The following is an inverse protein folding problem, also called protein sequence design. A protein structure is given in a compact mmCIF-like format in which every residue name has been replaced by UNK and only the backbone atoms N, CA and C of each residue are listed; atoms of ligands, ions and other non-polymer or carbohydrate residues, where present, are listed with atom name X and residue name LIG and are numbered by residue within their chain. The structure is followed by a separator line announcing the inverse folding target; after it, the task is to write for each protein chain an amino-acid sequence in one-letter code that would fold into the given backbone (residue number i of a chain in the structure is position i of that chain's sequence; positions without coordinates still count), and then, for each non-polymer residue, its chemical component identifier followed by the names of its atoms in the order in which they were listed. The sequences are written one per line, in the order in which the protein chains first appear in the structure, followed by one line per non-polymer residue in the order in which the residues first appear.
data_IF_875332614049
#
_entry.id   IF_875332614049
#
_cell.length_a   1.000
_cell.length_b   1.000
_cell.length_c   1.000
_cell.angle_alpha   90.00
_cell.angle_beta   90.00
_cell.angle_gamma   90.00
#
_symmetry.space_group_name_H-M   'P 1'
#
loop_
_entity.id
_entity.type
_entity.pdbx_description
1 polymer ?
#
# COMPACT_ATOMS: atom_id res chain seq x y z
N UNK A 1 20.07 67.45 -48.27
CA UNK A 1 19.79 67.06 -46.51
C UNK A 1 18.71 65.94 -47.13
N UNK A 2 19.31 64.83 -46.76
CA UNK A 2 18.14 63.88 -46.48
C UNK A 2 17.73 63.44 -45.13
N UNK A 3 17.20 64.12 -44.20
CA UNK A 3 16.50 63.52 -42.88
C UNK A 3 15.43 62.72 -42.82
N UNK A 4 15.32 61.30 -43.86
CA UNK A 4 14.41 60.77 -43.68
C UNK A 4 14.55 59.44 -42.76
N UNK A 5 15.72 58.95 -42.36
CA UNK A 5 15.88 57.95 -41.86
C UNK A 5 15.86 57.99 -40.33
N UNK A 6 16.63 58.69 -39.75
CA UNK A 6 16.20 58.46 -38.52
C UNK A 6 14.83 58.48 -37.86
N UNK A 7 13.83 58.91 -38.06
CA UNK A 7 12.48 59.15 -37.84
C UNK A 7 11.71 57.60 -38.66
N UNK A 8 12.04 56.74 -39.16
CA UNK A 8 11.47 55.89 -40.07
C UNK A 8 11.88 55.10 -39.11
N UNK A 9 13.25 55.04 -38.42
CA UNK A 9 13.57 53.66 -37.96
C UNK A 9 13.44 53.58 -36.19
N UNK A 10 13.21 54.59 -36.26
CA UNK A 10 12.48 55.18 -34.56
C UNK A 10 10.60 54.42 -34.25
N UNK A 11 10.31 54.97 -35.80
CA UNK A 11 8.84 54.95 -35.61
C UNK A 11 8.31 52.90 -35.78
N UNK A 12 9.69 52.32 -36.70
CA UNK A 12 9.69 51.01 -36.86
C UNK A 12 9.62 49.67 -35.74
N UNK A 13 11.09 50.80 -34.93
CA UNK A 13 10.91 50.55 -33.70
C UNK A 13 9.97 50.41 -32.40
N UNK A 14 9.19 51.35 -32.43
CA UNK A 14 7.66 51.41 -32.08
C UNK A 14 6.95 50.87 -32.29
N UNK A 15 7.09 50.41 -33.95
CA UNK A 15 5.89 49.28 -34.44
C UNK A 15 6.28 47.98 -34.42
N UNK A 16 7.13 47.59 -34.42
CA UNK A 16 7.88 46.20 -34.01
C UNK A 16 7.42 45.95 -32.28
N UNK A 17 7.62 47.02 -31.34
CA UNK A 17 7.53 46.53 -30.15
C UNK A 17 6.25 46.40 -30.04
N UNK A 18 5.11 47.06 -30.41
CA UNK A 18 3.45 47.10 -30.77
C UNK A 18 3.42 46.09 -30.82
N UNK A 19 3.70 45.38 -31.69
CA UNK A 19 3.38 44.44 -32.76
C UNK A 19 4.07 42.88 -31.80
N UNK A 20 5.54 43.18 -31.56
CA UNK A 20 5.62 41.81 -30.39
C UNK A 20 4.90 42.03 -28.95
N UNK A 21 4.18 42.72 -28.74
CA UNK A 21 3.70 42.93 -27.67
C UNK A 21 2.06 42.60 -27.77
N UNK A 22 1.57 42.67 -28.98
CA UNK A 22 0.44 41.76 -29.28
C UNK A 22 0.38 40.64 -29.79
N UNK A 23 1.76 40.27 -30.11
CA UNK A 23 2.20 38.72 -30.95
C UNK A 23 2.26 38.07 -29.06
N UNK A 24 2.60 38.70 -28.52
CA UNK A 24 3.08 38.34 -26.89
C UNK A 24 1.47 38.26 -26.18
N UNK A 25 0.62 39.52 -26.31
CA UNK A 25 -0.88 38.96 -25.65
C UNK A 25 -1.42 37.70 -26.08
N UNK A 26 -1.31 37.59 -27.61
CA UNK A 26 -2.17 36.35 -28.23
C UNK A 26 -1.15 35.09 -27.98
N UNK A 27 -0.26 34.99 -27.66
CA UNK A 27 0.30 33.54 -27.21
C UNK A 27 0.08 33.44 -25.69
N UNK A 28 -0.10 34.04 -24.95
CA UNK A 28 -0.65 34.47 -23.05
C UNK A 28 -1.88 34.08 -23.42
N UNK A 29 -2.85 34.45 -24.15
CA UNK A 29 -4.03 34.15 -24.43
C UNK A 29 -4.41 32.50 -25.15
N UNK A 30 -3.32 31.98 -26.19
CA UNK A 30 -3.27 30.83 -26.44
C UNK A 30 -2.61 30.05 -25.78
N UNK A 31 -1.74 31.02 -24.69
CA UNK A 31 -1.10 30.05 -23.75
C UNK A 31 -2.34 29.60 -22.27
N UNK A 32 -3.31 30.75 -21.78
CA UNK A 32 -4.27 30.16 -21.29
C UNK A 32 -5.37 29.01 -21.34
N UNK A 33 -5.21 29.29 -22.70
CA UNK A 33 -6.47 27.86 -23.04
C UNK A 33 -5.83 26.32 -22.86
N UNK A 34 -4.19 26.73 -22.75
CA UNK A 34 -3.44 25.03 -22.40
C UNK A 34 -3.08 25.02 -20.91
N UNK A 35 -3.06 26.15 -20.20
CA UNK A 35 -3.21 26.55 -18.71
C UNK A 35 -4.54 26.47 -17.78
N UNK A 36 -5.54 25.81 -18.77
CA UNK A 36 -6.99 25.33 -18.33
C UNK A 36 -6.56 23.33 -17.82
N UNK A 37 -6.13 23.15 -18.54
CA UNK A 37 -5.44 22.05 -18.37
C UNK A 37 -4.27 21.60 -17.51
N UNK A 38 -4.13 22.42 -17.07
CA UNK A 38 -2.61 22.79 -15.82
C UNK A 38 -3.60 22.86 -14.98
N UNK A 39 -4.48 23.69 -14.64
CA UNK A 39 -4.96 24.06 -13.78
C UNK A 39 -6.21 23.01 -12.85
N UNK A 40 -6.93 22.22 -14.17
CA UNK A 40 -7.79 21.44 -13.74
C UNK A 40 -7.06 19.94 -12.88
N UNK A 41 -5.72 19.97 -13.92
CA UNK A 41 -5.03 18.67 -13.34
C UNK A 41 -4.51 19.11 -11.88
N UNK A 42 -4.18 20.00 -11.33
CA UNK A 42 -3.76 20.90 -9.93
C UNK A 42 -4.93 20.75 -8.97
N UNK A 43 -6.04 20.13 -9.29
CA UNK A 43 -7.44 20.58 -8.42
C UNK A 43 -7.40 19.31 -8.10
N UNK A 44 -6.94 18.48 -8.83
CA UNK A 44 -7.27 16.83 -8.18
C UNK A 44 -5.57 16.16 -8.08
N UNK A 45 -4.43 17.13 -7.99
CA UNK A 45 -3.56 16.96 -7.19
C UNK A 45 -3.43 17.42 -5.34
N UNK A 46 -4.38 18.56 -5.46
CA UNK A 46 -4.62 19.42 -4.13
C UNK A 46 -5.63 18.04 -3.11
N UNK A 47 -6.56 17.49 -4.11
CA UNK A 47 -7.23 16.85 -3.00
C UNK A 47 -6.38 15.34 -2.40
N UNK A 48 -5.96 14.97 -3.45
CA UNK A 48 -4.83 13.76 -3.29
C UNK A 48 -3.86 13.76 -1.90
N UNK A 49 -3.53 14.99 -2.05
CA UNK A 49 -2.55 15.62 -1.00
C UNK A 49 -3.25 16.18 0.27
N UNK A 50 -4.39 16.25 0.19
CA UNK A 50 -4.90 16.61 1.77
C UNK A 50 -5.53 15.60 2.12
N UNK A 51 -5.76 14.38 1.87
CA UNK A 51 -6.37 13.01 2.00
C UNK A 51 -5.12 12.31 2.31
N UNK A 52 -4.01 12.54 1.39
CA UNK A 52 -2.39 11.84 2.27
C UNK A 52 -2.19 12.35 2.86
N UNK A 53 -2.29 13.82 3.34
CA UNK A 53 -2.19 14.33 4.51
C UNK A 53 -2.18 13.84 5.81
N UNK A 54 -4.03 13.74 5.80
CA UNK A 54 -4.68 13.63 6.91
C UNK A 54 -4.79 11.59 7.00
N UNK A 55 -4.39 11.01 6.36
CA UNK A 55 -3.44 9.36 6.37
C UNK A 55 -2.57 9.31 6.66
N UNK A 56 -1.41 10.15 6.93
CA UNK A 56 0.14 10.48 7.27
C UNK A 56 -0.06 10.70 9.14
N UNK A 57 -0.98 11.71 8.95
CA UNK A 57 -1.17 12.55 10.48
C UNK A 57 -1.61 11.27 11.85
N UNK A 58 -2.97 10.47 10.76
CA UNK A 58 -3.36 9.36 11.62
C UNK A 58 -2.20 7.60 11.73
N UNK A 59 -1.53 8.05 10.84
CA UNK A 59 -0.75 6.90 10.66
C UNK A 59 0.34 7.03 11.86
N UNK A 60 0.71 7.95 12.03
CA UNK A 60 1.99 8.44 13.00
C UNK A 60 1.35 8.10 14.73
N UNK A 61 0.70 7.81 14.76
CA UNK A 61 -0.36 6.87 16.17
C UNK A 61 -0.03 5.30 16.33
N UNK A 62 -0.62 5.01 14.68
CA UNK A 62 -0.15 3.68 14.58
C UNK A 62 1.05 2.96 14.20
N UNK A 63 1.59 3.90 14.00
CA UNK A 63 3.14 3.23 13.36
C UNK A 63 3.78 2.81 14.35
N UNK A 64 3.83 3.60 15.47
CA UNK A 64 4.75 3.03 17.10
C UNK A 64 4.80 1.99 17.74
N UNK A 65 3.05 1.05 17.32
CA UNK A 65 2.53 -0.23 17.83
C UNK A 65 2.77 -1.36 17.13
N UNK A 66 3.07 -0.81 15.47
CA UNK A 66 3.79 -1.93 14.44
C UNK A 66 4.73 -2.15 14.03
N UNK A 67 5.59 -1.39 14.52
CA UNK A 67 7.17 -0.96 14.01
C UNK A 67 8.34 -2.17 15.13
N UNK A 68 7.37 -2.87 15.48
CA UNK A 68 8.40 -4.06 17.02
C UNK A 68 7.65 -5.17 16.47
N UNK A 69 7.51 -5.67 15.80
CA UNK A 69 6.88 -7.40 14.89
C UNK A 69 8.30 -7.46 14.29
N UNK A 70 9.08 -8.47 15.32
CA UNK A 70 10.65 -8.65 14.33
C UNK A 70 10.63 -10.11 13.30
N UNK A 71 10.32 -9.58 12.00
CA UNK A 71 10.55 -10.11 11.17
C UNK A 71 10.71 -11.46 11.06
N UNK A 72 9.27 -11.92 10.37
CA UNK A 72 8.57 -13.11 10.43
C UNK A 72 8.62 -14.93 11.74
N UNK A 73 9.78 -14.34 13.06
CA UNK A 73 8.95 -15.17 14.04
C UNK A 73 8.09 -14.71 14.98
N UNK A 74 7.87 -13.64 15.26
CA UNK A 74 6.96 -12.91 15.85
C UNK A 74 5.39 -13.10 15.13
N UNK A 75 5.35 -13.15 13.66
CA UNK A 75 3.78 -12.92 13.30
C UNK A 75 3.67 -14.36 13.09
N UNK A 76 4.52 -15.55 13.38
CA UNK A 76 4.10 -17.03 13.61
C UNK A 76 3.74 -17.04 15.06
N UNK A 77 4.56 -16.56 15.86
CA UNK A 77 3.80 -16.78 17.61
C UNK A 77 2.49 -15.82 17.12
N UNK A 78 2.55 -14.67 16.73
CA UNK A 78 1.16 -14.19 17.10
C UNK A 78 0.09 -14.67 16.09
N UNK A 79 0.15 -15.42 14.77
CA UNK A 79 -0.86 -16.37 14.28
C UNK A 79 -1.02 -17.59 15.32
N UNK A 80 -0.39 -17.82 15.81
CA UNK A 80 -0.79 -19.25 16.32
C UNK A 80 -1.75 -18.61 17.74
N UNK A 81 -0.71 -17.86 18.81
CA UNK A 81 -1.54 -17.40 19.79
C UNK A 81 -2.73 -16.71 19.30
N UNK A 82 -3.12 -16.33 18.18
CA UNK A 82 -4.65 -15.82 18.30
C UNK A 82 -5.22 -17.07 17.53
N UNK A 83 -4.81 -17.91 16.69
CA UNK A 83 -5.58 -18.70 16.73
C UNK A 83 -6.07 -20.42 17.71
N UNK A 84 -5.19 -19.70 18.97
CA UNK A 84 -5.51 -21.16 20.17
C UNK A 84 -6.52 -20.04 20.89
N UNK A 85 -6.44 -18.41 20.82
CA UNK A 85 -7.31 -18.22 21.47
C UNK A 85 -8.92 -18.12 20.72
N UNK A 86 -8.59 -18.02 19.48
CA UNK A 86 -10.04 -18.36 18.81
C UNK A 86 -10.62 -19.93 19.34
N UNK A 87 -9.90 -20.88 18.79
CA UNK A 87 -10.01 -22.39 19.23
C UNK A 87 -10.59 -22.41 20.86
N UNK A 88 -9.97 -21.58 21.96
CA UNK A 88 -10.59 -21.52 23.45
C UNK A 88 -11.95 -21.21 23.57
N UNK A 89 -12.04 -19.63 22.67
CA UNK A 89 -13.58 -19.58 22.37
C UNK A 89 -14.38 -20.40 22.03
N UNK A 90 -14.11 -20.41 21.09
CA UNK A 90 -14.74 -21.74 20.36
C UNK A 90 -15.13 -23.27 21.05
N UNK A 91 -14.27 -23.39 21.90
CA UNK A 91 -14.46 -24.30 22.88
C UNK A 91 -15.37 -24.16 23.93
N UNK A 92 -15.47 -22.90 24.06
CA UNK A 92 -16.86 -22.89 25.63
C UNK A 92 -18.33 -21.87 24.66
N UNK A 93 -19.25 -22.49 23.96
CA UNK A 93 -20.14 -22.73 23.30
C UNK A 93 -21.27 -22.11 23.84
N UNK A 94 -21.80 -20.74 24.30
CA UNK A 94 -23.21 -20.68 24.50
C UNK A 94 -24.61 -21.57 24.51
N UNK A 95 -25.38 -21.61 25.11
CA UNK A 95 -26.59 -22.83 25.87
C UNK A 95 -26.95 -22.85 23.98
N UNK A 96 -26.63 -24.26 23.77
CA UNK A 96 -27.49 -24.43 23.08
C UNK A 96 -26.35 -24.66 21.03
N UNK A 97 -25.45 -24.40 21.39
CA UNK A 97 -24.67 -24.07 20.30
C UNK A 97 -23.83 -25.52 20.65
N UNK A 98 -23.20 -26.27 19.30
CA UNK A 98 -22.05 -27.03 19.49
C UNK A 98 -20.97 -26.98 19.29
N UNK A 99 -20.08 -27.69 20.31
CA UNK A 99 -18.64 -27.14 20.55
C UNK A 99 -17.90 -27.43 19.20
N UNK A 100 -17.50 -26.15 18.79
CA UNK A 100 -16.69 -26.08 16.92
C UNK A 100 -14.78 -25.83 17.10
N UNK A 101 -13.85 -25.83 16.37
CA UNK A 101 -12.76 -25.72 16.38
C UNK A 101 -12.18 -25.00 15.07
N UNK A 102 -11.38 -24.39 14.85
CA UNK A 102 -11.03 -23.80 13.85
C UNK A 102 -9.78 -24.47 13.35
N UNK A 103 -9.14 -24.61 11.86
CA UNK A 103 -8.35 -25.59 11.38
C UNK A 103 -7.83 -24.24 10.53
N UNK A 104 -6.17 -24.44 10.42
CA UNK A 104 -5.38 -23.04 9.79
C UNK A 104 -4.20 -23.65 8.51
N UNK A 105 -4.38 -23.71 7.68
CA UNK A 105 -2.76 -23.40 7.00
C UNK A 105 -2.48 -22.51 6.76
N UNK A 106 -1.08 -22.00 7.01
CA UNK A 106 -0.28 -21.05 6.68
C UNK A 106 1.01 -20.94 5.88
N UNK A 107 0.78 -19.79 4.73
CA UNK A 107 2.12 -20.20 4.07
C UNK A 107 2.71 -18.85 4.13
N UNK A 108 3.88 -18.05 4.15
CA UNK A 108 4.67 -16.69 3.87
C UNK A 108 5.21 -16.42 2.77
N UNK A 109 4.84 -15.85 1.77
CA UNK A 109 5.27 -14.82 0.76
C UNK A 109 7.09 -15.07 0.62
N UNK A 110 7.96 -15.36 1.33
CA UNK A 110 9.31 -15.19 1.53
C UNK A 110 9.87 -16.50 1.94
N UNK A 111 8.58 -17.62 2.08
CA UNK A 111 9.08 -18.57 1.81
C UNK A 111 9.97 -19.99 1.40
N UNK A 112 11.39 -20.65 1.74
CA UNK A 112 12.60 -20.95 1.50
C UNK A 112 12.31 -21.93 0.08
N UNK A 113 11.20 -22.84 0.15
CA UNK A 113 10.98 -23.67 -0.89
C UNK A 113 9.22 -23.75 -1.39
N UNK A 114 8.71 -22.66 -2.04
CA UNK A 114 7.45 -22.42 -2.94
C UNK A 114 7.30 -23.60 -3.20
N UNK A 115 6.43 -23.78 -3.15
CA UNK A 115 5.48 -25.10 -4.34
C UNK A 115 5.05 -23.98 -5.12
N UNK A 116 3.85 -24.54 -6.21
CA UNK A 116 3.09 -24.63 -7.12
C UNK A 116 2.89 -22.65 -7.05
N UNK A 117 2.03 -22.09 -6.10
CA UNK A 117 1.78 -21.38 -5.78
C UNK A 117 1.28 -20.76 -4.18
N UNK A 118 1.63 -20.01 -3.66
CA UNK A 118 1.10 -19.43 -2.14
C UNK A 118 -0.27 -20.38 -1.74
N UNK A 119 -1.25 -20.33 -2.28
CA UNK A 119 -2.46 -20.74 -2.61
C UNK A 119 -2.54 -21.88 -1.83
N UNK A 120 -1.87 -22.63 -2.29
CA UNK A 120 -1.91 -24.25 -2.80
C UNK A 120 -0.88 -24.93 -1.41
N UNK A 121 -0.19 -23.86 -1.70
CA UNK A 121 1.20 -23.71 -0.63
C UNK A 121 0.53 -23.61 1.32
N UNK A 122 -0.82 -22.92 1.31
CA UNK A 122 -1.41 -22.61 2.58
C UNK A 122 -2.33 -24.04 2.59
N UNK A 123 -3.11 -24.01 1.32
CA UNK A 123 -3.94 -24.81 1.13
C UNK A 123 -3.67 -26.89 1.88
N UNK A 124 -2.14 -26.85 1.51
CA UNK A 124 -1.32 -28.32 1.66
C UNK A 124 -1.28 -28.55 3.30
N UNK A 125 -1.36 -27.16 4.12
CA UNK A 125 -1.21 -26.89 5.46
C UNK A 125 -2.24 -26.64 5.95
N UNK A 126 -2.88 -26.93 5.16
CA UNK A 126 -4.73 -27.05 6.15
C UNK A 126 -4.78 -27.88 5.82
N UNK A 127 -4.68 -28.73 4.94
CA UNK A 127 -5.23 -30.38 4.79
C UNK A 127 -4.44 -30.93 5.70
N UNK A 128 -3.12 -30.59 6.07
CA UNK A 128 -1.91 -31.48 7.09
C UNK A 128 -2.77 -31.27 8.60
N UNK A 129 -2.96 -30.23 8.90
CA UNK A 129 -3.77 -29.85 10.16
C UNK A 129 -4.80 -30.92 10.31
N UNK A 130 -5.67 -30.92 9.57
CA UNK A 130 -6.84 -31.23 9.31
C UNK A 130 -6.47 -33.20 9.59
N UNK A 131 -5.54 -33.30 8.82
CA UNK A 131 -5.04 -35.08 8.80
C UNK A 131 -4.57 -35.40 10.43
N UNK A 132 -4.02 -34.27 10.73
CA UNK A 132 -2.96 -34.25 12.04
C UNK A 132 -3.51 -33.57 13.33
N UNK A 133 -5.09 -34.07 13.81
CA UNK A 133 -5.52 -33.75 14.83
C UNK A 133 -6.79 -32.70 14.98
N UNK A 134 -6.62 -32.16 13.92
CA UNK A 134 -7.44 -30.36 13.61
C UNK A 134 -7.41 -29.73 14.63
N UNK A 135 -7.93 -28.49 15.47
CA UNK A 135 -8.00 -27.49 16.02
C UNK A 135 -6.75 -26.92 15.99
N UNK A 136 -6.02 -26.52 15.35
CA UNK A 136 -4.81 -25.68 14.87
C UNK A 136 -4.35 -25.03 13.99
N UNK A 137 -3.02 -24.84 13.88
CA UNK A 137 -2.60 -24.36 12.75
C UNK A 137 -1.02 -24.76 12.56
N UNK A 138 -0.89 -25.19 11.18
CA UNK A 138 0.21 -25.76 10.45
C UNK A 138 1.07 -24.74 9.35
N UNK A 139 2.26 -24.11 9.30
CA UNK A 139 3.35 -23.49 9.06
C UNK A 139 3.75 -24.63 7.55
N UNK A 140 3.51 -23.60 6.30
CA UNK A 140 4.37 -24.92 5.26
C UNK A 140 5.61 -24.56 5.06
N UNK A 141 6.31 -25.74 4.66
CA UNK A 141 7.35 -25.47 4.90
C UNK A 141 8.07 -25.88 6.42
N UNK A 142 7.46 -26.15 7.29
CA UNK A 142 7.90 -26.27 8.74
C UNK A 142 7.78 -28.01 8.95
N UNK A 143 8.26 -28.62 7.68
CA UNK A 143 8.64 -30.09 7.21
C UNK A 143 10.31 -30.38 8.11
N UNK A 144 9.94 -30.55 9.83
CA UNK A 144 11.29 -30.77 10.13
C UNK A 144 11.19 -30.14 11.90
N UNK A 145 10.23 -29.71 12.34
CA UNK A 145 10.57 -29.05 13.83
C UNK A 145 9.29 -29.83 14.50
N UNK A 146 9.42 -31.31 14.54
CA UNK A 146 8.84 -32.15 15.86
C UNK A 146 8.62 -31.50 16.96
N UNK A 147 7.41 -31.09 17.72
CA UNK A 147 7.04 -30.94 19.01
C UNK A 147 7.79 -32.22 20.01
N UNK A 148 9.03 -32.34 20.13
CA UNK A 148 9.60 -33.20 20.73
C UNK A 148 9.61 -32.08 21.75
N UNK A 149 8.44 -31.26 22.06
CA UNK A 149 8.42 -31.46 23.84
C UNK A 149 8.80 -32.42 24.95
N UNK A 150 10.17 -32.47 25.14
CA UNK A 150 11.05 -33.24 25.77
C UNK A 150 10.66 -33.38 27.43
N UNK A 151 9.78 -34.35 28.14
CA UNK A 151 9.44 -34.32 29.64
C UNK A 151 10.98 -35.17 29.85
N UNK A 152 11.53 -34.15 30.22
CA UNK A 152 12.28 -34.41 31.50
C UNK A 152 13.84 -33.73 32.25
N UNK A 153 13.82 -33.70 33.55
CA UNK A 153 14.65 -32.88 34.12
C UNK A 153 14.44 -32.42 35.15
#
# INVERSE_FOLDING_TARGET
MRRIHVQNISVISIAVTIILGLACVAIFMQGRVQFETLQQATETYISCEKDAKQLQSGSDYLTEQVRMVDMTSDLRYTIEEKINAINEQLARPEDGMPKVSLSVGVAFADRPNPGENLFKDADQALYYTKEHGRNGCTFYGDKGTGAGADTQG
#
